data_IF_799639075356
#
_entry.id   IF_799639075356
#
_cell.length_a   1.000
_cell.length_b   1.000
_cell.length_c   1.000
_cell.angle_alpha   90.00
_cell.angle_beta   90.00
_cell.angle_gamma   90.00
#
_symmetry.space_group_name_H-M   'P 1'
#
loop_
_entity.id
_entity.type
_entity.pdbx_description
1 polymer ?
#
# COMPACT_ATOMS: atom_id res chain seq x y z
N UNK A 1 -3.97 -10.42 2.23
CA UNK A 1 -2.06 -10.83 1.81
C UNK A 1 -2.39 -9.84 0.80
N UNK A 2 -1.74 -9.30 0.11
CA UNK A 2 -1.87 -8.66 -1.09
C UNK A 2 -0.32 -8.76 -1.61
N UNK A 3 0.19 -9.19 -2.79
CA UNK A 3 0.93 -9.72 -3.66
C UNK A 3 1.29 -8.82 -5.19
N UNK A 4 1.60 -7.74 -4.52
CA UNK A 4 1.75 -6.74 -5.67
C UNK A 4 2.87 -7.00 -6.90
N UNK A 5 3.09 -6.06 -7.69
CA UNK A 5 4.24 -6.32 -8.73
C UNK A 5 5.27 -5.71 -8.11
N UNK A 6 5.57 -4.52 -7.01
CA UNK A 6 6.69 -4.43 -6.30
C UNK A 6 6.48 -4.71 -5.24
N UNK A 7 5.48 -4.16 -4.51
CA UNK A 7 5.68 -5.01 -3.03
C UNK A 7 4.44 -5.97 -2.20
N UNK A 8 4.95 -6.63 -1.62
CA UNK A 8 4.19 -7.68 -1.09
C UNK A 8 3.42 -6.73 0.48
N UNK A 9 1.92 -6.72 0.63
CA UNK A 9 1.34 -5.92 2.04
C UNK A 9 0.98 -7.01 2.73
N UNK A 10 1.02 -7.29 3.94
CA UNK A 10 0.51 -8.12 5.17
C UNK A 10 -0.48 -7.24 5.69
N UNK A 11 -1.49 -7.60 6.23
CA UNK A 11 -2.10 -6.84 7.52
C UNK A 11 -2.07 -7.94 8.37
N UNK A 12 -1.80 -7.56 10.09
CA UNK A 12 -1.96 -8.66 10.37
C UNK A 12 -2.83 -8.55 11.65
N UNK A 13 -3.95 -9.50 12.44
CA UNK A 13 -4.58 -8.33 13.52
C UNK A 13 -4.11 -9.74 14.69
N UNK A 14 -3.86 -8.72 15.61
CA UNK A 14 -3.01 -9.43 16.52
C UNK A 14 -4.50 -9.43 17.67
N UNK A 15 -4.60 -10.51 18.77
CA UNK A 15 -5.61 -10.51 19.45
C UNK A 15 -5.22 -10.09 20.64
N UNK A 16 -6.12 -9.17 21.51
CA UNK A 16 -5.79 -8.67 22.71
C UNK A 16 -6.11 -9.25 23.84
N UNK A 17 -7.29 -10.12 23.56
CA UNK A 17 -8.07 -10.52 24.12
C UNK A 17 -8.03 -11.90 24.47
N UNK A 18 -7.19 -12.35 24.34
CA UNK A 18 -6.87 -13.90 24.54
C UNK A 18 -6.89 -14.59 26.15
N UNK A 19 -7.57 -15.42 26.12
CA UNK A 19 -7.61 -15.84 27.51
C UNK A 19 -6.93 -16.82 28.16
N UNK A 20 -6.59 -17.24 29.30
CA UNK A 20 -5.61 -18.48 29.46
C UNK A 20 -5.92 -19.43 29.32
N UNK A 21 -7.34 -20.04 29.00
CA UNK A 21 -7.76 -21.24 28.37
C UNK A 21 -7.33 -21.36 27.11
N UNK A 22 -8.11 -19.91 25.86
CA UNK A 22 -7.16 -20.19 24.48
C UNK A 22 -5.96 -20.66 24.62
N UNK A 23 -5.09 -19.47 25.29
CA UNK A 23 -3.64 -19.83 25.30
C UNK A 23 -3.16 -21.50 25.72
N UNK A 24 -3.99 -22.05 26.25
CA UNK A 24 -3.20 -23.27 26.74
C UNK A 24 -3.44 -24.33 25.67
N UNK A 25 -4.64 -23.75 25.07
CA UNK A 25 -5.24 -24.72 23.33
C UNK A 25 -4.32 -24.26 22.48
N UNK A 26 -3.82 -23.11 22.41
CA UNK A 26 -3.13 -22.60 20.98
C UNK A 26 -1.87 -23.50 20.74
N UNK A 27 -1.64 -24.14 19.88
CA UNK A 27 -0.24 -24.66 18.69
C UNK A 27 0.71 -23.50 19.32
N UNK A 28 1.77 -23.94 19.95
CA UNK A 28 2.95 -23.38 20.25
C UNK A 28 3.57 -22.65 18.75
N UNK A 29 3.32 -23.15 17.06
CA UNK A 29 3.91 -22.53 16.36
C UNK A 29 2.91 -21.05 16.38
N UNK A 30 1.91 -21.03 16.68
CA UNK A 30 0.82 -19.71 16.40
C UNK A 30 1.22 -18.62 17.46
N UNK A 31 1.36 -19.33 18.93
CA UNK A 31 2.39 -18.26 20.13
C UNK A 31 3.75 -17.70 19.48
N UNK A 32 4.81 -18.94 18.58
CA UNK A 32 5.78 -18.20 17.89
C UNK A 32 5.91 -17.57 17.20
N UNK A 33 4.33 -17.04 16.03
CA UNK A 33 4.47 -16.46 14.90
C UNK A 33 3.87 -15.06 15.50
N UNK A 34 2.87 -15.15 16.44
CA UNK A 34 2.67 -13.97 16.69
C UNK A 34 3.40 -13.20 17.94
N UNK A 35 4.63 -13.82 18.65
CA UNK A 35 5.52 -13.19 19.20
C UNK A 35 6.31 -12.53 17.97
N UNK A 36 6.59 -13.33 16.73
CA UNK A 36 7.85 -12.76 15.77
C UNK A 36 7.02 -11.74 15.14
N UNK A 37 5.50 -11.56 14.83
CA UNK A 37 5.46 -10.39 14.18
C UNK A 37 5.03 -9.78 15.41
N UNK A 38 4.72 -9.24 16.49
CA UNK A 38 4.55 -8.09 17.45
C UNK A 38 5.75 -7.77 18.14
N UNK A 39 6.92 -8.91 18.29
CA UNK A 39 8.06 -8.24 19.05
C UNK A 39 9.59 -7.74 18.08
N UNK A 40 8.88 -7.82 17.04
CA UNK A 40 9.89 -7.18 15.75
C UNK A 40 9.40 -5.64 15.06
N UNK A 41 9.88 -5.00 14.29
CA UNK A 41 9.98 -3.91 13.42
C UNK A 41 10.62 -4.16 12.08
N UNK A 42 10.85 -4.85 11.96
CA UNK A 42 12.09 -5.60 10.81
C UNK A 42 12.04 -7.25 11.13
N UNK A 43 11.59 -7.68 9.59
CA UNK A 43 11.58 -8.94 9.52
C UNK A 43 12.51 -9.74 8.50
N UNK A 44 13.74 -10.60 8.80
CA UNK A 44 15.10 -10.26 7.47
C UNK A 44 15.74 -9.07 7.44
N UNK A 45 16.52 -8.66 5.91
CA UNK A 45 16.58 -7.59 5.43
C UNK A 45 15.95 -6.86 5.62
N UNK A 46 14.49 -6.69 4.50
CA UNK A 46 13.64 -6.27 3.48
C UNK A 46 12.73 -6.11 4.04
N UNK A 47 11.93 -7.00 5.17
CA UNK A 47 10.47 -6.89 5.68
C UNK A 47 10.36 -6.08 6.97
N UNK A 48 9.31 -4.99 6.78
CA UNK A 48 9.08 -3.85 7.67
C UNK A 48 7.37 -3.77 8.54
N UNK A 49 7.19 -3.55 9.83
CA UNK A 49 5.93 -3.34 10.22
C UNK A 49 6.37 -1.80 10.14
N UNK A 50 5.01 -1.31 9.35
CA UNK A 50 4.86 0.22 9.87
C UNK A 50 4.17 0.69 11.10
N UNK A 51 5.10 0.47 12.26
CA UNK A 51 4.34 0.50 13.30
C UNK A 51 3.56 1.80 13.60
N UNK A 52 3.71 3.24 12.72
CA UNK A 52 2.85 4.79 12.90
C UNK A 52 1.49 4.11 12.34
N UNK A 53 1.43 2.92 11.78
CA UNK A 53 -0.33 2.81 11.36
C UNK A 53 -0.89 1.95 11.65
N UNK A 54 -0.42 1.41 13.53
CA UNK A 54 -1.33 0.46 13.67
C UNK A 54 -2.19 0.83 14.40
N UNK A 55 -3.41 -0.17 13.87
CA UNK A 55 -4.68 0.53 14.51
C UNK A 55 -4.88 -0.63 15.92
N UNK A 56 -5.13 0.40 17.00
CA UNK A 56 -4.83 0.09 18.33
C UNK A 56 -6.76 -0.76 18.86
N UNK A 57 -6.96 -1.06 19.83
CA UNK A 57 -8.19 -1.17 20.47
C UNK A 57 -9.25 -1.34 19.27
N UNK A 58 -8.95 -2.13 17.83
CA UNK A 58 -10.04 -1.95 17.21
C UNK A 58 -10.83 -3.82 17.71
N UNK A 59 -12.17 -3.51 17.46
CA UNK A 59 -12.82 -4.74 17.31
C UNK A 59 -13.22 -5.41 16.04
N UNK A 60 -12.61 -6.31 15.63
CA UNK A 60 -13.15 -6.99 14.29
C UNK A 60 -13.25 -8.67 15.11
N UNK A 61 -14.56 -9.05 14.43
CA UNK A 61 -15.06 -10.35 14.31
C UNK A 61 -15.84 -10.49 15.98
N UNK A 62 -15.86 -9.70 16.84
CA UNK A 62 -16.28 -10.15 17.46
C UNK A 62 -14.69 -10.07 19.04
N UNK A 63 -14.53 -10.15 18.46
CA UNK A 63 -12.56 -10.08 19.09
C UNK A 63 -11.77 -8.62 19.06
N UNK A 64 -11.44 -8.11 20.17
CA UNK A 64 -10.35 -7.21 20.58
C UNK A 64 -9.01 -7.47 20.23
N UNK A 65 -8.35 -6.43 19.30
CA UNK A 65 -6.71 -6.62 19.43
C UNK A 65 -6.12 -4.87 18.71
N UNK A 66 -5.49 -5.25 17.91
CA UNK A 66 -4.30 -4.53 17.54
C UNK A 66 -4.39 -4.61 15.89
N UNK A 67 -4.13 -3.60 14.79
CA UNK A 67 -3.92 -4.27 13.45
C UNK A 67 -2.75 -3.39 12.75
N UNK A 68 -2.41 -4.58 12.91
CA UNK A 68 -0.69 -4.24 12.04
C UNK A 68 -0.38 -4.29 10.59
N UNK A 69 0.50 -3.49 10.34
CA UNK A 69 0.60 -3.44 8.48
C UNK A 69 2.44 -3.38 8.63
N UNK A 70 2.51 -4.67 7.56
CA UNK A 70 3.70 -5.18 7.18
C UNK A 70 4.01 -5.44 5.55
N UNK A 71 4.95 -4.91 5.45
CA UNK A 71 5.21 -4.78 3.61
C UNK A 71 7.18 -5.43 3.94
N UNK A 72 6.71 -5.89 2.37
CA UNK A 72 8.69 -6.61 1.97
C UNK A 72 8.40 -6.00 0.42
N UNK A 73 9.25 -6.17 0.12
CA UNK A 73 9.67 -6.39 -1.90
C UNK A 73 9.00 -7.93 -2.49
N UNK A 74 8.39 -7.80 -3.14
CA UNK A 74 7.99 -9.23 -3.93
C UNK A 74 8.79 -10.13 -4.68
N UNK A 75 9.84 -9.32 -5.07
CA UNK A 75 11.31 -9.91 -4.82
C UNK A 75 11.81 -10.89 -3.85
N UNK A 76 11.44 -10.72 -2.32
CA UNK A 76 11.96 -11.07 -1.60
C UNK A 76 10.75 -12.46 -0.98
N UNK A 77 9.84 -12.85 -2.09
CA UNK A 77 8.70 -13.62 -1.29
C UNK A 77 9.30 -14.90 -1.18
N UNK A 78 10.35 -15.56 -1.89
CA UNK A 78 10.94 -16.80 -1.65
C UNK A 78 11.22 -17.20 -0.71
N UNK A 79 11.95 -15.96 0.43
CA UNK A 79 12.39 -15.79 1.52
C UNK A 79 11.32 -15.66 2.63
N UNK A 80 10.32 -15.01 2.06
CA UNK A 80 9.33 -15.37 2.75
C UNK A 80 8.57 -16.65 3.01
N UNK A 81 8.38 -17.16 2.11
CA UNK A 81 7.77 -18.80 1.69
C UNK A 81 8.28 -20.01 2.77
N UNK A 82 10.23 -19.45 2.39
CA UNK A 82 10.80 -20.22 3.30
C UNK A 82 10.88 -20.02 4.80
N UNK A 83 10.86 -18.40 5.37
CA UNK A 83 10.61 -18.67 6.68
C UNK A 83 9.09 -19.34 6.82
N UNK A 84 7.81 -19.10 6.36
CA UNK A 84 6.66 -19.99 6.70
C UNK A 84 6.65 -21.22 6.73
N UNK A 85 7.66 -22.08 5.71
CA UNK A 85 7.69 -23.13 6.22
C UNK A 85 8.82 -23.42 7.48
N UNK A 86 9.43 -22.84 7.82
CA UNK A 86 10.40 -23.24 9.00
C UNK A 86 9.95 -22.87 10.39
N UNK A 87 8.69 -22.04 10.04
CA UNK A 87 7.87 -21.49 10.81
C UNK A 87 6.73 -22.61 11.56
N UNK A 88 6.57 -23.23 10.29
CA UNK A 88 5.15 -24.45 10.24
C UNK A 88 4.06 -23.40 10.04
N UNK A 89 3.91 -22.21 8.78
CA UNK A 89 2.34 -21.41 8.89
C UNK A 89 1.43 -22.30 8.62
N UNK A 90 1.93 -23.43 7.71
CA UNK A 90 0.58 -24.62 7.40
C UNK A 90 -0.50 -24.76 8.67
N UNK A 91 0.52 -25.39 9.95
CA UNK A 91 0.22 -25.74 10.90
C UNK A 91 -1.42 -24.84 11.79
N UNK A 92 -1.32 -23.73 11.08
CA UNK A 92 -2.38 -22.45 11.55
C UNK A 92 -3.84 -22.37 10.81
N UNK A 93 -3.24 -22.66 9.42
CA UNK A 93 -4.28 -21.95 8.45
C UNK A 93 -4.06 -23.01 7.37
N UNK A 94 -4.41 -23.81 6.72
CA UNK A 94 -4.51 -24.28 5.53
C UNK A 94 -4.50 -23.17 4.56
N UNK A 95 -5.36 -22.59 4.65
CA UNK A 95 -5.70 -21.02 3.24
C UNK A 95 -5.46 -19.80 4.32
N UNK A 96 -5.07 -18.87 3.20
CA UNK A 96 -4.73 -17.90 3.21
C UNK A 96 -5.08 -17.10 2.45
N UNK A 97 -5.81 -15.69 2.57
CA UNK A 97 -6.41 -14.74 1.65
C UNK A 97 -6.10 -13.88 1.15
N UNK A 98 -5.67 -14.00 -0.36
CA UNK A 98 -4.40 -13.50 -1.13
C UNK A 98 -5.11 -12.74 -1.92
N UNK A 99 -4.70 -11.38 -2.46
CA UNK A 99 -5.02 -10.96 -3.50
C UNK A 99 -3.75 -10.02 -4.02
N UNK A 100 -4.01 -9.10 -5.03
CA UNK A 100 -3.01 -8.95 -6.19
C UNK A 100 -2.76 -9.38 -7.81
N UNK A 101 -2.25 -9.20 -8.54
CA UNK A 101 -1.74 -10.99 -9.59
C UNK A 101 -0.45 -11.26 -8.66
N UNK A 102 0.04 -11.28 -7.69
CA UNK A 102 0.84 -12.15 -7.49
C UNK A 102 0.30 -13.45 -6.49
N UNK A 103 -0.98 -13.01 -6.35
CA UNK A 103 -1.78 -14.36 -5.71
C UNK A 103 -2.25 -15.93 -6.68
N UNK A 104 -1.90 -15.01 -7.81
CA UNK A 104 -2.04 -16.24 -9.21
C UNK A 104 -0.87 -16.48 -9.66
N UNK A 105 0.27 -15.80 -9.78
CA UNK A 105 0.88 -15.73 -10.22
C UNK A 105 2.05 -16.86 -9.35
N UNK A 106 2.07 -16.69 -8.05
CA UNK A 106 2.78 -17.37 -7.03
C UNK A 106 1.94 -18.77 -6.17
N UNK A 107 0.87 -18.73 -6.60
CA UNK A 107 -0.14 -19.77 -6.03
C UNK A 107 0.75 -21.50 -6.04
N UNK A 108 1.12 -21.88 -6.93
CA UNK A 108 2.40 -23.34 -6.89
C UNK A 108 3.65 -23.03 -5.96
N UNK A 109 3.83 -21.94 -5.80
CA UNK A 109 5.05 -21.72 -4.57
C UNK A 109 4.76 -21.73 -3.48
N UNK A 110 3.38 -20.79 -3.10
CA UNK A 110 2.91 -20.70 -1.73
C UNK A 110 2.04 -22.83 -1.19
N UNK A 111 1.66 -22.98 -2.64
CA UNK A 111 1.80 -24.95 -2.21
C UNK A 111 2.59 -25.29 -1.97
N UNK A 112 3.69 -25.51 -2.78
CA UNK A 112 4.67 -26.52 -2.52
C UNK A 112 6.02 -26.30 -1.67
N UNK A 113 5.86 -24.62 -1.53
CA UNK A 113 7.06 -24.26 -0.65
C UNK A 113 6.57 -24.34 1.06
N UNK A 114 5.03 -23.36 1.26
CA UNK A 114 4.99 -23.32 2.48
C UNK A 114 3.56 -24.52 3.13
N UNK A 115 3.44 -25.12 2.11
CA UNK A 115 2.02 -26.10 1.97
C UNK A 115 0.68 -25.07 2.03
N UNK A 116 0.60 -24.31 1.76
CA UNK A 116 -0.73 -23.03 1.97
C UNK A 116 -1.25 -22.87 0.37
N UNK A 117 -2.78 -23.26 0.95
CA UNK A 117 -3.61 -22.84 -0.06
C UNK A 117 -4.15 -21.08 -0.47
N UNK A 118 -4.37 -20.96 -1.23
CA UNK A 118 -4.60 -19.36 -1.83
C UNK A 118 -6.18 -19.57 -1.57
N UNK A 119 -6.48 -18.42 -1.15
CA UNK A 119 -8.04 -18.14 -1.68
C UNK A 119 -7.69 -16.76 -2.18
N UNK A 120 -7.49 -16.77 -3.86
CA UNK A 120 -7.52 -15.53 -4.50
C UNK A 120 -9.30 -14.86 -4.51
N UNK A 121 -8.50 -13.48 -4.27
CA UNK A 121 -9.52 -12.47 -4.01
C UNK A 121 -9.29 -11.44 -5.39
N UNK A 122 -10.09 -10.78 -5.89
CA UNK A 122 -9.78 -9.48 -6.84
C UNK A 122 -8.99 -8.11 -5.98
N UNK A 123 -7.79 -7.65 -6.29
CA UNK A 123 -7.55 -6.66 -6.47
C UNK A 123 -7.73 -5.22 -5.99
N UNK A 124 -9.06 -5.45 -7.04
CA UNK A 124 -9.80 -3.92 -6.80
C UNK A 124 -10.91 -3.74 -6.27
N UNK A 125 -11.57 -4.80 -6.01
CA UNK A 125 -12.59 -5.44 -5.07
C UNK A 125 -12.14 -5.37 -3.37
N UNK A 126 -10.97 -5.48 -3.02
CA UNK A 126 -10.14 -6.03 -1.78
C UNK A 126 -9.77 -4.43 -1.80
N UNK A 127 -9.58 -3.48 -2.51
CA UNK A 127 -8.80 -1.99 -2.36
C UNK A 127 -9.98 -1.42 -1.86
N UNK A 128 -11.37 -1.07 -2.42
CA UNK A 128 -12.40 -0.80 -2.13
C UNK A 128 -13.47 -1.06 -1.13
N UNK A 129 -12.93 -2.45 -0.52
CA UNK A 129 -13.30 -2.52 0.62
C UNK A 129 -13.08 -2.68 1.71
N UNK A 130 -11.39 -2.26 1.96
CA UNK A 130 -10.20 -2.10 2.63
C UNK A 130 -10.47 -0.70 2.64
N UNK A 131 -10.58 0.42 1.75
CA UNK A 131 -10.13 1.57 1.72
C UNK A 131 -12.02 2.24 3.01
N UNK A 132 -13.07 1.57 2.35
CA UNK A 132 -14.11 1.70 2.93
C UNK A 132 -13.84 1.25 4.81
N UNK A 133 -13.50 0.48 5.04
CA UNK A 133 -13.61 -0.29 6.62
C UNK A 133 -12.37 0.45 7.28
N UNK A 134 -11.51 0.90 6.66
CA UNK A 134 -10.52 1.30 7.66
C UNK A 134 -11.01 3.18 7.72
N UNK A 135 -11.78 3.77 6.91
CA UNK A 135 -12.22 4.98 7.12
C UNK A 135 -13.25 5.07 8.10
N UNK A 136 -14.24 3.81 7.67
CA UNK A 136 -15.34 3.82 8.82
C UNK A 136 -14.74 3.10 10.43
N UNK A 137 -13.26 2.70 10.49
CA UNK A 137 -13.04 1.91 11.97
C UNK A 137 -12.30 3.37 12.27
N UNK A 138 -11.31 4.21 11.67
CA UNK A 138 -10.57 4.72 12.26
C UNK A 138 -11.12 6.13 13.06
N UNK A 139 -11.33 5.42 14.40
CA UNK A 139 -12.11 6.74 15.08
C UNK A 139 -11.12 7.21 16.21
N UNK A 140 -9.79 6.81 16.29
CA UNK A 140 -8.91 7.49 17.19
C UNK A 140 -7.68 7.40 16.42
N UNK A 141 -7.27 8.99 16.75
CA UNK A 141 -5.91 9.87 15.97
C UNK A 141 -6.46 10.65 14.75
N UNK A 142 -5.55 11.24 13.48
CA UNK A 142 -6.25 11.44 12.77
C UNK A 142 -7.31 11.29 11.87
N UNK A 143 -8.17 11.72 11.15
CA UNK A 143 -9.01 11.16 9.80
C UNK A 143 -7.86 10.20 9.01
N UNK A 144 -8.72 9.33 8.83
CA UNK A 144 -7.87 8.23 7.69
C UNK A 144 -7.76 9.27 6.53
N UNK A 145 -8.43 9.77 6.47
CA UNK A 145 -8.82 11.07 4.97
C UNK A 145 -8.43 12.46 4.88
N UNK A 146 -7.71 13.02 3.89
CA UNK A 146 -7.66 14.31 3.77
C UNK A 146 -7.21 15.02 2.94
N UNK A 147 -7.15 15.97 2.85
CA UNK A 147 -6.64 16.83 1.64
C UNK A 147 -5.73 17.93 1.91
N UNK A 148 -4.53 18.84 1.23
CA UNK A 148 -3.96 20.53 1.44
C UNK A 148 -4.70 20.92 0.95
N UNK A 149 -5.25 21.79 1.94
CA UNK A 149 -5.76 23.46 0.69
C UNK A 149 -4.47 24.56 0.87
N UNK A 150 -4.82 24.85 -0.10
CA UNK A 150 -3.90 26.23 -0.79
C UNK A 150 -2.05 25.36 -1.02
N UNK A 151 -2.29 24.35 -2.35
CA UNK A 151 -1.55 23.44 -2.26
C UNK A 151 -0.29 23.89 -3.12
N UNK A 152 -0.05 25.10 -3.68
CA UNK A 152 0.39 26.20 -4.64
C UNK A 152 1.25 27.28 -3.54
N UNK A 153 0.96 27.55 -2.65
CA UNK A 153 1.27 28.25 -1.84
C UNK A 153 1.84 28.01 -0.37
N UNK A 154 3.39 27.84 -0.64
CA UNK A 154 4.42 27.07 0.73
C UNK A 154 4.11 27.68 2.04
N UNK A 155 3.67 29.44 2.30
CA UNK A 155 3.28 29.46 3.53
C UNK A 155 1.90 29.30 3.85
N UNK A 156 0.91 28.92 3.27
CA UNK A 156 -0.32 28.44 3.56
C UNK A 156 -0.74 27.58 3.48
N UNK A 157 0.23 26.22 3.01
CA UNK A 157 -0.07 25.27 2.12
C UNK A 157 -0.38 23.94 3.76
N UNK A 158 -1.38 23.79 4.01
CA UNK A 158 -1.91 22.86 5.58
C UNK A 158 -2.80 21.71 5.01
N UNK A 159 -2.80 21.01 5.67
CA UNK A 159 -3.15 19.51 5.70
C UNK A 159 -4.40 19.56 6.39
N UNK A 160 -5.57 19.13 5.92
CA UNK A 160 -6.98 19.46 6.51
C UNK A 160 -7.05 17.95 6.41
N UNK A 161 -8.14 17.23 7.48
CA UNK A 161 -8.96 16.24 7.62
C UNK A 161 -9.96 16.46 6.43
N UNK A 162 -10.43 15.29 6.06
CA UNK A 162 -11.94 14.93 5.26
C UNK A 162 -12.52 13.97 5.80
N UNK A 163 -13.83 14.28 5.79
CA UNK A 163 -14.69 12.96 6.93
C UNK A 163 -15.46 12.30 5.42
N UNK A 164 -15.03 10.98 4.90
CA UNK A 164 -15.77 10.50 3.88
C UNK A 164 -17.38 9.91 4.13
N UNK A 165 -18.00 11.00 5.13
CA UNK A 165 -19.04 10.46 5.23
C UNK A 165 -20.03 10.56 3.68
N UNK A 166 -20.48 9.20 2.91
CA UNK A 166 -21.08 9.08 1.95
C UNK A 166 -20.30 9.40 0.92
N UNK A 167 -19.23 8.69 0.48
CA UNK A 167 -18.14 9.05 -0.29
C UNK A 167 -18.28 9.21 -1.61
N UNK A 168 -19.57 8.99 -2.05
CA UNK A 168 -20.14 8.25 -3.43
C UNK A 168 -20.81 9.79 -4.66
N UNK A 169 -20.68 9.80 -5.43
CA UNK A 169 -19.57 9.50 -5.98
C UNK A 169 -18.03 9.61 -5.85
N UNK A 170 -17.30 8.63 -6.33
CA UNK A 170 -15.75 8.82 -5.96
C UNK A 170 -15.02 8.54 -7.24
N UNK A 171 -13.74 9.16 -7.23
CA UNK A 171 -12.91 8.64 -8.28
C UNK A 171 -11.67 8.08 -7.89
N UNK A 172 -11.46 6.85 -7.65
CA UNK A 172 -10.24 6.21 -6.62
C UNK A 172 -8.90 5.99 -7.73
N UNK A 173 -7.83 7.11 -7.57
CA UNK A 173 -7.07 6.64 -8.15
C UNK A 173 -5.49 5.65 -7.70
N UNK A 174 -5.74 4.26 -7.97
CA UNK A 174 -4.21 3.44 -7.26
C UNK A 174 -3.07 3.88 -7.98
N UNK A 175 -2.09 4.02 -7.31
CA UNK A 175 -0.65 4.58 -7.93
C UNK A 175 -0.11 3.69 -7.06
N UNK A 176 -0.03 2.52 -7.78
CA UNK A 176 1.03 1.44 -7.62
C UNK A 176 1.88 1.10 -8.55
N UNK A 177 2.63 0.23 -8.93
CA UNK A 177 3.94 -0.37 -10.02
C UNK A 177 3.20 0.44 -11.24
N UNK A 178 1.74 0.59 -11.92
CA UNK A 178 0.96 1.23 -12.71
C UNK A 178 0.06 1.83 -12.17
N UNK A 179 -0.63 2.73 -12.63
CA UNK A 179 -2.18 3.00 -11.77
C UNK A 179 -3.35 2.70 -12.36
N UNK A 180 -4.49 2.14 -11.73
CA UNK A 180 -5.56 1.74 -12.27
C UNK A 180 -6.69 3.25 -11.39
N UNK A 181 -7.57 3.42 -12.46
CA UNK A 181 -8.37 4.28 -12.28
C UNK A 181 -9.97 3.74 -12.11
N UNK A 182 -10.25 4.20 -10.96
CA UNK A 182 -11.89 3.61 -10.52
C UNK A 182 -13.01 4.82 -10.85
N UNK A 183 -14.22 4.39 -11.19
CA UNK A 183 -15.57 5.19 -10.86
C UNK A 183 -16.12 4.65 -9.37
N UNK A 184 -16.35 4.96 -8.67
CA UNK A 184 -16.67 4.22 -8.02
C UNK A 184 -18.26 4.80 -7.00
N UNK A 185 -19.53 4.35 -7.85
CA UNK A 185 -20.62 4.93 -7.69
C UNK A 185 -21.51 4.29 -6.65
N UNK A 186 -21.38 2.98 -5.89
CA UNK A 186 -21.46 2.41 -4.60
C UNK A 186 -20.51 1.65 -4.04
N UNK A 187 -20.56 1.15 -2.52
CA UNK A 187 -20.05 0.13 -2.08
C UNK A 187 -19.57 -1.27 -3.17
N UNK A 188 -21.22 -1.55 -3.55
CA UNK A 188 -21.08 -2.98 -4.86
C UNK A 188 -21.02 -2.22 -6.42
N UNK A 189 -20.97 -0.57 -6.57
CA UNK A 189 -20.86 -0.45 -7.85
C UNK A 189 -20.22 0.43 -8.35
N UNK A 190 -18.72 -0.24 -8.79
CA UNK A 190 -17.52 0.76 -9.32
C UNK A 190 -17.00 0.13 -11.14
N UNK A 191 -16.75 0.69 -11.65
CA UNK A 191 -15.74 0.48 -12.40
C UNK A 191 -14.42 0.78 -13.01
N UNK A 192 -13.37 -0.05 -13.46
CA UNK A 192 -12.11 0.84 -13.66
C UNK A 192 -12.58 1.52 -15.02
N UNK A 193 -12.46 2.62 -14.70
CA UNK A 193 -12.75 3.47 -15.90
C UNK A 193 -11.32 3.55 -16.97
N UNK A 194 -9.90 3.68 -16.27
CA UNK A 194 -9.10 3.25 -17.42
C UNK A 194 -7.80 2.77 -15.88
N UNK A 195 -6.51 3.31 -16.52
CA UNK A 195 -5.27 3.47 -16.18
C UNK A 195 -4.05 3.61 -17.00
N UNK A 196 -2.94 4.18 -16.28
CA UNK A 196 -1.47 4.22 -17.20
C UNK A 196 -0.67 2.99 -16.57
N UNK A 197 -0.06 2.78 -17.46
CA UNK A 197 1.41 1.79 -16.93
C UNK A 197 2.78 3.11 -16.42
N UNK A 198 2.40 4.10 -16.97
CA UNK A 198 3.07 5.16 -15.91
C UNK A 198 2.59 5.40 -14.61
N UNK A 199 3.63 4.66 -13.46
CA UNK A 199 3.30 4.79 -11.95
C UNK A 199 4.58 4.75 -11.35
N UNK A 200 4.72 4.56 -9.79
CA UNK A 200 5.49 4.81 -9.28
C UNK A 200 6.35 3.43 -9.62
N UNK A 201 6.50 2.34 -10.69
CA UNK A 201 7.46 1.78 -10.88
C UNK A 201 8.33 2.09 -12.14
N UNK A 202 7.44 2.96 -13.01
CA UNK A 202 8.13 4.21 -14.24
C UNK A 202 9.01 5.15 -13.56
N UNK A 203 8.56 5.56 -12.31
CA UNK A 203 9.23 6.55 -11.80
C UNK A 203 10.77 5.86 -10.99
N UNK A 204 10.68 5.04 -10.04
CA UNK A 204 12.11 4.21 -10.05
C UNK A 204 12.58 4.10 -10.70
N UNK A 205 12.25 2.88 -11.73
CA UNK A 205 13.08 2.39 -12.35
C UNK A 205 13.72 3.30 -13.49
N UNK A 206 13.14 4.41 -13.69
CA UNK A 206 13.66 5.71 -14.79
C UNK A 206 14.96 6.15 -13.41
N UNK A 207 14.78 6.93 -12.28
CA UNK A 207 15.43 6.96 -11.89
C UNK A 207 16.46 6.05 -11.19
N UNK A 208 16.07 4.76 -10.75
CA UNK A 208 17.64 3.99 -10.76
C UNK A 208 18.54 4.22 -11.78
N UNK A 209 17.99 4.11 -13.52
CA UNK A 209 18.79 4.10 -14.38
C UNK A 209 19.42 5.26 -14.62
N UNK A 210 18.63 6.68 -14.87
CA UNK A 210 19.44 7.63 -14.73
C UNK A 210 20.16 8.31 -13.73
N UNK A 211 20.14 8.16 -12.38
CA UNK A 211 20.51 8.25 -11.45
C UNK A 211 21.52 7.67 -10.51
N UNK A 212 21.37 6.27 -10.86
CA UNK A 212 22.15 5.45 -9.66
C UNK A 212 21.95 4.92 -8.51
N UNK A 213 20.34 5.52 -8.05
CA UNK A 213 19.72 5.12 -6.93
C UNK A 213 19.56 3.69 -6.55
N UNK A 214 19.26 3.35 -5.43
CA UNK A 214 19.14 1.84 -5.43
C UNK A 214 17.64 1.53 -4.84
N UNK A 215 17.19 2.79 -3.70
CA UNK A 215 15.73 2.67 -3.26
C UNK A 215 14.79 3.67 -3.64
N UNK A 216 14.29 3.47 -3.19
CA UNK A 216 12.71 5.00 -3.10
C UNK A 216 12.99 6.17 -2.30
N UNK A 217 13.44 5.99 -1.48
CA UNK A 217 13.90 6.66 -0.38
C UNK A 217 15.36 7.85 -0.91
N UNK A 218 15.80 6.77 -1.73
CA UNK A 218 17.16 7.72 -2.58
C UNK A 218 16.57 8.59 -3.30
N UNK A 219 15.34 7.53 -3.81
CA UNK A 219 15.36 8.82 -5.65
C UNK A 219 14.27 9.76 -5.13
N UNK A 220 13.22 9.63 -3.68
CA UNK A 220 12.60 11.20 -3.11
C UNK A 220 13.42 11.88 -2.67
N UNK A 221 14.98 11.54 -1.83
CA UNK A 221 16.07 12.37 -1.43
C UNK A 221 16.35 13.22 -3.07
N UNK A 222 17.05 12.53 -3.75
CA UNK A 222 17.24 13.37 -4.71
C UNK A 222 16.66 14.38 -5.46
N UNK A 223 15.00 14.00 -5.42
CA UNK A 223 14.08 14.56 -6.05
C UNK A 223 13.78 16.20 -5.41
N UNK A 224 13.94 15.80 -4.14
CA UNK A 224 13.73 16.88 -3.25
C UNK A 224 15.16 18.08 -3.32
N UNK A 225 16.22 18.00 -3.55
CA UNK A 225 17.27 18.71 -4.18
C UNK A 225 17.39 18.64 -6.02
N UNK A 226 16.72 18.57 -6.88
CA UNK A 226 16.48 18.49 -7.96
C UNK A 226 15.54 20.15 -8.55
N UNK A 227 16.14 19.98 -9.78
CA UNK A 227 15.63 21.64 -10.52
C UNK A 227 15.01 20.53 -12.02
N UNK A 228 13.50 20.96 -11.92
CA UNK A 228 13.20 20.30 -13.06
C UNK A 228 13.47 20.93 -14.50
N UNK A 229 13.50 22.34 -14.23
CA UNK A 229 13.24 23.12 -15.61
C UNK A 229 14.84 23.06 -16.00
N UNK A 230 15.45 22.89 -15.59
CA UNK A 230 17.11 21.77 -16.55
C UNK A 230 16.84 21.05 -17.46
N UNK A 231 16.30 19.87 -17.26
CA UNK A 231 15.59 18.98 -17.88
C UNK A 231 14.41 19.40 -18.76
N UNK A 232 13.69 19.91 -18.16
CA UNK A 232 12.30 19.32 -18.50
C UNK A 232 12.14 21.25 -19.61
N UNK A 233 11.29 20.80 -20.68
CA UNK A 233 11.53 22.60 -21.71
C UNK A 233 10.21 23.04 -21.53
N UNK A 234 10.11 24.09 -21.73
CA UNK A 234 9.00 25.05 -20.67
C UNK A 234 8.21 25.60 -22.22
N UNK A 235 7.22 26.23 -22.11
CA UNK A 235 6.08 26.83 -23.04
C UNK A 235 7.01 27.92 -23.24
N UNK A 236 7.68 28.57 -22.21
CA UNK A 236 8.17 30.10 -22.56
C UNK A 236 9.79 29.59 -23.60
N UNK A 237 10.27 28.03 -23.39
CA UNK A 237 11.60 28.08 -24.04
C UNK A 237 11.04 27.56 -25.38
N UNK A 238 9.73 27.70 -25.89
CA UNK A 238 9.26 27.81 -26.93
C UNK A 238 8.58 29.19 -27.35
N UNK A 239 7.80 29.37 -26.88
CA UNK A 239 7.45 30.85 -27.04
C UNK A 239 7.68 32.15 -26.86
N UNK A 240 8.87 32.26 -26.31
CA UNK A 240 9.11 33.03 -25.03
C UNK A 240 8.42 33.72 -24.63
N UNK A 241 7.28 33.12 -23.92
CA UNK A 241 6.18 33.53 -22.93
C UNK A 241 5.29 32.57 -22.86
N UNK A 242 4.17 33.41 -22.47
CA UNK A 242 2.92 32.62 -22.71
C UNK A 242 2.34 32.28 -24.05
N UNK A 243 1.42 30.92 -23.92
CA UNK A 243 0.86 30.66 -25.24
C UNK A 243 -0.37 31.13 -25.46
N UNK A 244 -0.63 32.57 -25.27
CA UNK A 244 -1.99 33.46 -25.04
C UNK A 244 -3.41 32.28 -25.50
N UNK A 245 -3.10 31.96 -26.58
CA UNK A 245 -4.33 31.37 -27.30
C UNK A 245 -5.22 30.54 -26.93
N UNK A 246 -4.52 30.09 -25.84
CA UNK A 246 -4.86 28.28 -25.40
C UNK A 246 -4.37 28.59 -24.06
N UNK A 247 -4.37 29.61 -23.94
CA UNK A 247 -3.66 29.60 -21.76
C UNK A 247 -3.11 29.02 -21.43
N UNK A 248 -1.95 28.59 -21.85
CA UNK A 248 -0.80 27.84 -21.10
C UNK A 248 0.52 28.79 -21.11
N UNK A 249 0.70 28.90 -19.96
CA UNK A 249 1.29 29.72 -19.19
C UNK A 249 3.04 29.48 -19.53
N UNK A 250 3.62 30.48 -19.46
CA UNK A 250 5.34 30.38 -19.81
C UNK A 250 5.89 29.11 -19.16
N UNK A 251 5.46 29.08 -17.81
CA UNK A 251 5.99 28.41 -16.66
C UNK A 251 5.66 26.55 -16.90
N UNK A 252 4.42 26.40 -17.64
CA UNK A 252 4.12 24.83 -18.08
C UNK A 252 5.50 24.05 -18.80
N UNK A 253 5.16 22.78 -18.37
CA UNK A 253 5.70 21.96 -19.16
C UNK A 253 5.66 21.50 -20.24
N UNK A 254 5.86 21.80 -21.12
CA UNK A 254 5.73 21.52 -22.67
C UNK A 254 6.27 20.47 -23.44
N UNK A 255 7.67 19.98 -22.99
CA UNK A 255 8.16 18.33 -23.18
C UNK A 255 9.10 18.18 -22.09
#
# INVERSE_FOLDING_TARGET
>A
MDIGGTLVKLVYFEPKDITAEEEQEEVESLKSIRRYLTSHTAYGKTGIRDVHLELSDLTLWGRKGSLHFIRFPTHELPAFLQMGRDKHFSSLHTTLCATGGGAFKYEDDFRTMANLKLLKLDELDCLIKGVLYIDSVVSSGPPECYYFEHPTDPERCEQKAYNLENPYPLLLVNIGSGVSILAVYSKDNYKRVTGTSLGGGTFLGLCCLLTGCSTFEEALAMATEGESTRVDKLVRDIYGGDYERFGLPGWAVAS
#
